data_IF_153578558046
#
_entry.id   IF_153578558046
#
_cell.length_a   1.000
_cell.length_b   1.000
_cell.length_c   1.000
_cell.angle_alpha   90.00
_cell.angle_beta   90.00
_cell.angle_gamma   90.00
#
_symmetry.space_group_name_H-M   'P 1'
#
loop_
_entity.id
_entity.type
_entity.pdbx_description
1 polymer ?
#
# COMPACT_ATOMS: atom_id res chain seq x y z
N UNK A 1 11.34 17.30 -1.12
CA UNK A 1 11.24 15.99 -0.91
C UNK A 1 9.75 15.57 -0.89
N UNK A 2 9.61 14.62 -1.93
CA UNK A 2 8.14 14.17 -2.14
C UNK A 2 7.11 13.42 -1.65
N UNK A 3 7.49 13.60 -0.20
CA UNK A 3 7.32 12.63 0.79
C UNK A 3 5.96 13.27 1.59
N UNK A 4 5.00 12.73 2.16
CA UNK A 4 4.15 12.92 3.28
C UNK A 4 4.60 12.58 4.66
N UNK A 5 3.93 13.44 5.40
CA UNK A 5 3.68 12.83 7.25
C UNK A 5 2.26 12.11 7.35
N UNK A 6 2.19 11.63 8.19
CA UNK A 6 1.09 10.80 8.29
C UNK A 6 0.04 12.35 8.97
N UNK A 7 0.55 13.06 9.43
CA UNK A 7 -0.65 14.27 9.76
C UNK A 7 0.14 15.42 9.05
N UNK A 8 -1.28 16.22 8.55
CA UNK A 8 -0.49 17.66 7.70
C UNK A 8 -2.01 18.44 8.46
N UNK A 9 -1.08 19.45 9.02
CA UNK A 9 -1.47 20.70 9.56
C UNK A 9 -0.99 21.99 8.63
N UNK A 10 -0.30 21.72 8.41
CA UNK A 10 0.62 23.14 7.61
C UNK A 10 1.67 22.82 6.69
N UNK A 11 1.69 23.50 5.51
CA UNK A 11 3.03 23.00 4.68
C UNK A 11 4.10 22.61 4.90
N UNK A 12 4.44 21.43 4.76
CA UNK A 12 5.98 20.95 5.03
C UNK A 12 7.37 21.87 4.47
N UNK A 13 8.24 21.62 5.56
CA UNK A 13 9.59 22.43 5.21
C UNK A 13 10.03 21.74 3.90
N UNK A 14 10.71 22.00 2.97
CA UNK A 14 11.40 21.66 2.00
C UNK A 14 12.61 21.13 2.23
N UNK A 15 12.93 19.90 2.05
CA UNK A 15 14.11 19.02 2.53
C UNK A 15 14.63 18.45 1.64
N UNK A 16 16.46 18.54 1.51
CA UNK A 16 16.80 18.01 0.20
C UNK A 16 16.85 16.07 0.41
N UNK A 17 16.30 15.75 -0.66
CA UNK A 17 16.31 14.35 -0.54
C UNK A 17 17.73 13.55 -0.25
N UNK A 18 17.52 12.48 0.34
CA UNK A 18 18.54 12.06 0.57
C UNK A 18 18.63 10.39 0.39
N UNK A 19 19.74 9.85 -0.11
CA UNK A 19 19.40 8.20 0.01
C UNK A 19 18.82 7.52 1.51
N UNK A 20 18.00 6.01 0.95
CA UNK A 20 17.60 5.43 2.13
C UNK A 20 18.93 4.37 2.45
N UNK A 21 19.36 4.90 3.56
CA UNK A 21 19.70 3.98 5.00
C UNK A 21 19.49 3.31 6.01
N UNK A 22 20.19 2.33 6.37
CA UNK A 22 20.21 2.09 8.43
C UNK A 22 20.51 2.78 9.18
N UNK A 23 19.93 3.05 10.21
CA UNK A 23 20.72 3.71 11.09
C UNK A 23 21.85 2.84 11.80
N UNK A 24 22.31 3.60 12.25
CA UNK A 24 23.92 3.27 12.96
C UNK A 24 23.84 3.12 14.11
N UNK A 25 23.27 3.52 15.14
CA UNK A 25 22.92 3.47 16.56
C UNK A 25 21.94 2.31 16.65
N UNK A 26 22.15 1.75 17.96
CA UNK A 26 20.85 1.14 18.45
C UNK A 26 19.62 1.00 18.42
N UNK A 27 18.80 0.83 17.56
CA UNK A 27 17.38 1.58 17.00
C UNK A 27 16.41 0.81 17.82
N UNK A 28 16.93 -0.25 18.77
CA UNK A 28 15.61 -0.82 19.93
C UNK A 28 15.90 -0.14 20.87
N UNK A 29 16.60 0.39 21.39
CA UNK A 29 16.85 1.21 22.70
C UNK A 29 17.15 2.98 22.23
N UNK A 30 17.22 3.01 21.00
CA UNK A 30 18.10 4.66 20.87
C UNK A 30 16.96 5.45 19.87
N UNK A 31 17.16 6.51 19.48
CA UNK A 31 16.27 7.41 18.18
C UNK A 31 15.22 7.47 18.11
N UNK A 32 14.35 7.28 19.07
CA UNK A 32 12.71 7.21 19.68
C UNK A 32 12.44 8.83 19.13
N UNK A 33 10.99 8.83 18.21
CA UNK A 33 10.58 10.32 17.88
C UNK A 33 9.77 10.22 18.15
N UNK A 34 9.14 11.02 19.46
CA UNK A 34 7.95 10.86 19.86
C UNK A 34 6.76 11.65 18.74
N UNK A 35 6.99 12.57 18.01
CA UNK A 35 6.21 12.82 16.78
C UNK A 35 6.24 12.06 15.72
N UNK A 36 6.47 10.75 15.26
CA UNK A 36 6.76 9.85 14.55
C UNK A 36 5.87 10.49 13.16
N UNK A 37 4.65 10.90 13.33
CA UNK A 37 3.44 11.40 12.46
C UNK A 37 3.68 12.75 11.86
N UNK A 38 5.03 13.30 11.89
CA UNK A 38 5.56 14.59 11.65
C UNK A 38 6.67 14.28 10.26
N UNK A 39 7.07 12.30 10.49
CA UNK A 39 8.15 12.24 9.83
C UNK A 39 8.10 11.66 8.38
N UNK A 40 7.81 11.23 7.49
CA UNK A 40 7.78 10.53 5.99
C UNK A 40 6.72 9.29 6.10
N UNK A 41 5.84 9.37 5.31
CA UNK A 41 5.37 8.01 6.11
C UNK A 41 4.86 7.14 4.83
N UNK A 42 5.30 5.77 4.74
CA UNK A 42 4.02 5.21 3.48
C UNK A 42 3.13 3.66 4.48
N UNK A 43 2.91 4.36 5.72
CA UNK A 43 1.81 3.29 6.12
C UNK A 43 0.81 3.28 5.92
N UNK A 44 0.18 2.29 6.04
CA UNK A 44 -1.22 2.10 5.16
C UNK A 44 -2.23 2.72 4.11
N UNK A 45 -1.01 2.09 2.88
CA UNK A 45 -1.06 2.35 1.49
C UNK A 45 -0.80 3.68 1.54
N UNK A 46 -0.57 4.75 1.84
CA UNK A 46 -0.13 5.85 1.80
C UNK A 46 0.01 6.41 0.16
N UNK A 47 1.58 5.82 -0.33
CA UNK A 47 2.30 6.04 -1.54
C UNK A 47 0.86 5.48 -2.40
N UNK A 48 0.01 4.41 -2.32
CA UNK A 48 -0.93 4.00 -3.49
C UNK A 48 -2.11 5.06 -3.71
N UNK A 49 -2.61 5.79 -2.46
CA UNK A 49 -3.60 6.32 -2.32
C UNK A 49 -3.41 8.23 -2.68
N UNK A 50 -2.38 8.17 -2.48
CA UNK A 50 -1.82 9.88 -2.86
C UNK A 50 -1.54 9.81 -4.49
N UNK A 51 -0.88 8.96 -4.74
CA UNK A 51 -0.48 8.95 -6.75
C UNK A 51 -1.94 8.86 -6.97
N UNK A 52 -2.65 7.79 -6.76
CA UNK A 52 -4.54 8.06 -7.02
C UNK A 52 -4.97 9.32 -7.33
N UNK A 53 -5.13 10.12 -6.28
CA UNK A 53 -5.76 11.15 -6.08
C UNK A 53 -5.25 12.24 -6.84
N UNK A 54 -4.04 12.27 -6.63
CA UNK A 54 -2.88 13.65 -7.27
C UNK A 54 -3.19 12.86 -8.94
N UNK A 55 -3.07 12.16 -9.67
CA UNK A 55 -3.60 11.85 -10.54
C UNK A 55 -4.84 11.88 -11.95
N UNK A 56 -5.68 11.38 -10.36
CA UNK A 56 -7.00 11.72 -11.08
C UNK A 56 -7.26 13.34 -10.97
N UNK A 57 -6.60 13.98 -9.68
CA UNK A 57 -6.72 15.58 -9.61
C UNK A 57 -6.16 16.32 -11.11
N UNK A 58 -4.89 15.75 -11.50
CA UNK A 58 -4.30 15.69 -12.80
C UNK A 58 -5.41 16.16 -13.76
N UNK A 59 -5.77 14.81 -14.24
CA UNK A 59 -6.09 14.32 -15.31
C UNK A 59 -7.78 15.39 -15.65
N UNK A 60 -8.78 15.60 -14.05
CA UNK A 60 -9.56 16.25 -14.22
C UNK A 60 -9.14 18.29 -14.35
N UNK A 61 -8.52 18.29 -13.45
CA UNK A 61 -8.49 19.81 -13.63
C UNK A 61 -7.18 20.29 -14.67
N UNK A 62 -6.37 19.49 -14.89
CA UNK A 62 -4.75 19.67 -15.64
C UNK A 62 -4.25 20.86 -15.10
N UNK A 63 -4.46 21.00 -13.82
CA UNK A 63 -3.13 21.85 -13.20
C UNK A 63 -1.67 20.74 -13.20
N UNK A 64 -0.86 21.32 -13.59
CA UNK A 64 0.87 20.62 -13.91
C UNK A 64 1.31 20.60 -12.25
N UNK A 65 0.84 21.36 -11.10
CA UNK A 65 1.41 20.79 -9.95
C UNK A 65 0.65 19.70 -9.40
N UNK A 66 -0.39 19.11 -9.99
CA UNK A 66 -0.67 17.55 -9.22
C UNK A 66 0.34 17.19 -9.98
N UNK A 67 0.88 16.68 -11.40
CA UNK A 67 1.51 16.15 -12.46
C UNK A 67 3.01 16.23 -11.53
N UNK A 68 3.48 17.45 -11.19
CA UNK A 68 4.99 17.53 -10.50
C UNK A 68 5.00 16.44 -8.85
N UNK A 69 3.55 17.12 -8.11
CA UNK A 69 3.45 16.08 -7.22
C UNK A 69 3.78 14.74 -6.90
N UNK A 70 3.26 14.18 -8.12
CA UNK A 70 3.24 12.62 -8.13
C UNK A 70 4.88 12.14 -8.90
N UNK A 71 5.15 12.70 -10.03
CA UNK A 71 6.20 12.60 -10.27
C UNK A 71 7.72 12.81 -8.87
N UNK A 72 7.39 13.74 -8.05
CA UNK A 72 8.27 14.07 -6.91
C UNK A 72 7.87 12.91 -6.13
N UNK A 73 6.79 12.60 -6.08
CA UNK A 73 6.48 11.10 -5.23
C UNK A 73 7.55 9.98 -5.51
N UNK A 74 7.45 9.52 -6.66
CA UNK A 74 7.91 9.07 -7.15
C UNK A 74 10.03 8.92 -6.92
N UNK A 75 10.16 10.01 -7.35
CA UNK A 75 11.54 10.28 -7.13
C UNK A 75 11.92 9.83 -5.50
N UNK A 76 11.35 10.53 -4.48
CA UNK A 76 11.07 10.20 -3.14
C UNK A 76 11.04 8.64 -2.88
N UNK A 77 9.97 8.29 -3.23
CA UNK A 77 10.41 6.30 -3.39
C UNK A 77 11.50 5.78 -4.15
N UNK A 78 11.94 5.90 -5.24
CA UNK A 78 13.35 5.64 -5.48
C UNK A 78 14.05 5.89 -5.15
N UNK A 79 14.40 7.04 -3.95
CA UNK A 79 15.93 7.17 -3.27
C UNK A 79 15.45 7.01 -1.60
N UNK A 80 13.86 6.63 -1.07
CA UNK A 80 13.79 6.00 0.28
C UNK A 80 14.40 4.26 0.03
N UNK A 81 14.23 3.67 -1.04
CA UNK A 81 14.76 2.60 -0.92
C UNK A 81 16.07 2.12 -0.12
N UNK A 82 15.85 1.04 0.28
CA UNK A 82 16.94 0.86 1.44
C UNK A 82 18.29 0.25 0.73
N UNK A 83 19.20 0.23 1.02
CA UNK A 83 20.43 -0.98 -0.17
C UNK A 83 20.38 -1.77 0.76
N UNK A 84 21.24 -2.86 0.09
CA UNK A 84 21.64 -4.13 0.28
C UNK A 84 22.02 -4.00 1.65
N UNK A 85 21.86 -5.30 2.49
CA UNK A 85 20.99 -6.69 2.12
C UNK A 85 19.34 -6.86 1.89
N UNK A 86 18.36 -5.61 2.26
CA UNK A 86 17.33 -5.52 2.42
C UNK A 86 16.81 -4.37 1.79
N UNK A 87 16.76 -4.87 -0.25
CA UNK A 87 16.45 -3.28 -0.97
C UNK A 87 14.65 -3.35 -1.07
N UNK A 88 14.52 -3.10 -0.43
CA UNK A 88 12.57 -2.59 0.00
C UNK A 88 12.51 -1.30 0.93
N UNK A 89 11.74 -1.39 1.60
CA UNK A 89 11.01 0.03 2.31
C UNK A 89 9.99 -0.50 3.15
N UNK A 90 10.38 0.73 4.06
CA UNK A 90 9.68 0.80 5.43
C UNK A 90 8.41 1.42 5.86
N UNK A 91 7.71 1.28 6.61
CA UNK A 91 6.86 2.18 7.10
C UNK A 91 6.58 3.74 7.48
N UNK A 92 7.71 4.12 8.16
CA UNK A 92 8.21 5.16 8.11
C UNK A 92 9.38 5.44 8.32
N UNK A 93 9.77 6.92 8.18
CA UNK A 93 11.68 7.31 7.93
C UNK A 93 11.76 8.66 8.71
N UNK A 94 12.67 9.27 9.31
CA UNK A 94 13.21 10.22 9.57
C UNK A 94 13.95 11.04 8.62
N UNK A 95 14.01 12.16 8.65
CA UNK A 95 14.61 12.85 7.70
C UNK A 95 16.15 12.73 7.46
N UNK A 96 16.79 11.56 7.57
CA UNK A 96 17.77 11.13 7.33
C UNK A 96 17.91 10.30 6.30
N UNK A 97 16.18 9.49 6.07
CA UNK A 97 15.82 8.35 4.98
C UNK A 97 16.35 7.17 6.44
N UNK A 98 15.95 7.27 7.27
CA UNK A 98 16.21 5.76 8.26
C UNK A 98 15.16 5.52 8.70
N UNK A 99 14.81 4.49 8.52
CA UNK A 99 13.38 3.58 9.73
C UNK A 99 13.34 4.09 10.40
N UNK A 100 12.37 4.67 11.00
CA UNK A 100 12.27 4.77 12.64
C UNK A 100 11.16 4.21 13.53
N UNK A 101 10.99 3.70 14.61
CA UNK A 101 9.94 3.81 15.65
C UNK A 101 8.23 4.71 14.64
N UNK A 102 7.66 3.97 14.87
CA UNK A 102 6.08 4.72 15.11
C UNK A 102 5.30 4.03 16.40
N UNK A 103 4.61 3.86 16.60
CA UNK A 103 3.60 3.22 18.09
C UNK A 103 4.46 2.35 18.25
N UNK A 104 4.44 1.95 20.05
CA UNK A 104 4.72 1.24 20.65
C UNK A 104 5.09 -0.38 19.80
N UNK A 105 4.12 -0.89 19.06
CA UNK A 105 4.43 -2.04 18.75
C UNK A 105 4.51 -2.01 16.80
N UNK A 106 5.15 -1.07 16.38
CA UNK A 106 5.94 -0.65 14.93
C UNK A 106 7.06 -0.33 14.87
N UNK A 107 8.42 -1.22 15.09
CA UNK A 107 9.39 -1.20 15.01
C UNK A 107 10.03 -0.24 13.85
N UNK A 108 11.03 -0.03 13.87
CA UNK A 108 12.13 0.09 12.58
C UNK A 108 11.88 -1.04 11.94
N UNK A 109 11.94 -1.34 10.68
CA UNK A 109 11.73 -2.81 9.97
C UNK A 109 11.74 -2.37 8.28
N UNK A 110 12.27 -3.12 7.57
CA UNK A 110 11.26 -3.31 6.17
C UNK A 110 10.48 -4.38 6.41
N UNK A 111 9.72 -3.44 5.54
CA UNK A 111 7.94 -4.24 5.76
C UNK A 111 7.58 -5.11 4.16
N UNK A 112 6.43 -5.66 4.73
CA UNK A 112 6.27 -6.61 3.18
C UNK A 112 5.11 -5.79 2.80
N UNK A 113 4.31 -4.94 3.57
CA UNK A 113 2.73 -4.60 2.94
C UNK A 113 2.80 -3.01 1.80
N UNK A 114 3.98 -2.63 2.69
CA UNK A 114 4.33 -1.09 2.16
C UNK A 114 5.42 -1.22 0.96
N UNK A 115 6.19 -2.46 0.92
CA UNK A 115 7.08 -2.49 -0.35
C UNK A 115 6.04 -3.12 -1.20
N UNK A 116 5.23 -3.81 -0.73
CA UNK A 116 4.10 -4.14 -2.54
C UNK A 116 3.37 -2.87 -2.69
N UNK A 117 2.64 -1.80 -1.83
CA UNK A 117 2.50 -0.86 -2.45
C UNK A 117 3.14 0.34 -2.70
N UNK A 118 4.51 0.41 -2.51
CA UNK A 118 5.73 0.83 -3.58
C UNK A 118 5.67 0.21 -4.54
N UNK A 119 5.32 -0.80 -5.10
CA UNK A 119 5.90 -1.48 -6.31
C UNK A 119 4.83 -0.94 -7.35
N UNK A 120 3.52 -0.90 -6.51
CA UNK A 120 2.28 -0.98 -7.05
C UNK A 120 2.28 0.45 -7.94
N UNK A 121 2.75 1.19 -6.89
CA UNK A 121 3.04 3.03 -6.90
C UNK A 121 3.97 3.01 -7.99
N UNK A 122 4.55 2.28 -8.04
CA UNK A 122 5.76 2.69 -8.97
C UNK A 122 5.54 2.46 -10.50
N UNK A 123 5.33 1.24 -10.15
CA UNK A 123 4.49 0.93 -11.76
C UNK A 123 3.43 1.80 -12.46
N UNK A 124 3.17 2.61 -11.54
CA UNK A 124 1.53 3.48 -11.57
C UNK A 124 1.77 4.52 -12.64
N UNK A 125 2.98 5.12 -11.58
CA UNK A 125 3.88 6.49 -11.99
C UNK A 125 4.38 6.00 -13.30
N UNK A 126 5.35 5.29 -13.64
CA UNK A 126 5.76 4.69 -15.10
C UNK A 126 5.07 5.11 -16.29
N UNK A 127 3.98 4.17 -15.84
CA UNK A 127 2.41 4.52 -17.02
C UNK A 127 1.98 5.99 -16.75
N UNK A 128 2.08 6.90 -15.72
CA UNK A 128 1.21 8.15 -15.72
C UNK A 128 2.87 9.24 -16.57
N UNK A 129 3.51 8.58 -16.60
CA UNK A 129 4.67 9.86 -16.79
C UNK A 129 4.89 9.69 -18.11
N UNK A 130 4.66 8.90 -19.22
CA UNK A 130 4.77 8.00 -20.44
C UNK A 130 5.61 7.15 -20.03
N UNK A 131 5.90 6.16 -19.60
CA UNK A 131 7.08 5.12 -19.14
C UNK A 131 8.24 5.67 -18.94
N UNK A 132 8.65 6.49 -17.94
CA UNK A 132 9.98 6.95 -17.48
C UNK A 132 10.85 5.64 -16.93
N UNK A 133 11.21 4.97 -17.32
CA UNK A 133 11.92 3.76 -16.82
C UNK A 133 12.87 3.89 -15.54
N UNK A 134 13.22 5.09 -15.37
CA UNK A 134 13.52 5.28 -14.19
C UNK A 134 12.66 4.53 -12.84
N UNK A 135 11.04 4.31 -13.10
CA UNK A 135 10.40 4.26 -11.80
C UNK A 135 10.27 2.95 -11.87
N UNK A 136 10.41 2.05 -12.94
CA UNK A 136 10.81 0.40 -13.28
C UNK A 136 11.97 0.29 -12.59
N UNK A 137 13.61 0.51 -12.43
CA UNK A 137 14.52 0.76 -12.28
C UNK A 137 14.62 -0.35 -10.65
N UNK A 138 14.38 0.23 -9.84
CA UNK A 138 13.86 -0.30 -8.44
C UNK A 138 13.13 -1.26 -7.98
N UNK A 139 12.43 -1.97 -8.98
CA UNK A 139 11.10 -2.95 -8.30
C UNK A 139 12.17 -4.44 -8.54
N UNK A 140 12.64 -4.96 -9.58
CA UNK A 140 13.66 -6.09 -9.78
C UNK A 140 14.42 -6.74 -8.17
N UNK A 141 14.97 -5.93 -7.60
CA UNK A 141 15.42 -6.00 -6.00
C UNK A 141 14.36 -5.98 -5.03
N UNK A 142 13.35 -5.31 -5.35
CA UNK A 142 11.94 -5.28 -4.48
C UNK A 142 11.58 -6.64 -4.34
N UNK A 143 11.52 -6.71 -5.36
CA UNK A 143 10.40 -8.10 -5.65
C UNK A 143 11.51 -9.78 -5.36
N UNK A 144 13.03 -9.39 -5.76
CA UNK A 144 13.54 -10.69 -5.28
C UNK A 144 13.58 -10.79 -3.51
N UNK A 145 14.29 -9.27 -3.15
CA UNK A 145 13.07 -9.43 -1.40
C UNK A 145 12.59 -10.12 -1.66
N UNK A 146 10.96 -9.55 -1.77
CA UNK A 146 9.90 -10.56 -1.53
C UNK A 146 9.71 -11.75 -1.84
N UNK A 147 10.14 -11.98 -2.67
CA UNK A 147 10.34 -13.89 -3.21
C UNK A 147 11.43 -14.28 -1.12
N UNK A 148 12.40 -13.41 -1.04
CA UNK A 148 13.24 -14.55 -0.38
C UNK A 148 12.47 -14.43 1.27
N UNK A 149 11.20 -13.51 1.49
CA UNK A 149 10.98 -12.87 2.96
C UNK A 149 10.04 -14.07 2.67
N UNK A 150 8.97 -14.16 1.87
CA UNK A 150 7.70 -14.94 2.13
C UNK A 150 8.29 -16.33 3.17
N UNK A 151 7.31 -16.53 4.22
CA UNK A 151 6.70 -17.13 5.03
C UNK A 151 6.70 -18.81 4.69
N UNK A 152 6.79 -19.55 5.25
CA UNK A 152 6.19 -21.08 4.72
C UNK A 152 4.89 -21.52 4.89
N UNK A 153 4.10 -20.45 4.72
CA UNK A 153 2.56 -20.22 4.24
C UNK A 153 2.05 -19.66 2.78
N UNK A 154 3.35 -18.93 2.06
CA UNK A 154 3.28 -17.88 1.39
C UNK A 154 3.09 -16.70 1.84
N UNK A 155 2.56 -16.49 3.26
CA UNK A 155 2.30 -15.01 3.75
C UNK A 155 4.10 -14.27 3.63
N UNK A 156 3.87 -12.84 4.02
CA UNK A 156 4.82 -12.41 4.64
C UNK A 156 4.41 -11.71 5.80
N UNK A 157 6.08 -12.06 6.67
CA UNK A 157 5.53 -11.21 8.19
C UNK A 157 5.77 -9.60 7.97
N UNK A 158 4.60 -8.83 8.33
CA UNK A 158 4.73 -7.52 7.95
C UNK A 158 6.19 -6.58 8.88
N UNK A 159 6.86 -6.98 9.17
CA UNK A 159 8.19 -6.60 10.02
C UNK A 159 9.55 -7.47 9.72
N UNK A 160 10.16 -7.11 9.06
CA UNK A 160 11.61 -7.89 9.07
C UNK A 160 12.40 -7.03 9.81
N UNK A 161 13.27 -7.55 10.16
CA UNK A 161 14.53 -6.96 11.23
C UNK A 161 15.43 -6.67 10.05
N UNK A 162 15.60 -4.92 10.52
CA UNK A 162 16.87 -4.53 9.93
C UNK A 162 18.21 -5.72 9.68
N UNK A 163 18.63 -4.93 8.37
CA UNK A 163 20.47 -5.93 8.16
C UNK A 163 20.01 -7.42 8.18
N UNK A 164 19.02 -8.08 9.13
CA UNK A 164 19.21 -9.52 9.46
C UNK A 164 17.90 -10.25 8.11
N UNK A 165 16.97 -9.87 7.81
CA UNK A 165 15.97 -9.41 7.10
C UNK A 165 15.06 -11.07 8.08
N UNK A 166 15.33 -11.02 9.50
CA UNK A 166 14.32 -12.45 10.49
C UNK A 166 13.15 -11.37 10.23
N UNK A 167 12.00 -12.47 10.32
CA UNK A 167 10.31 -12.08 10.16
C UNK A 167 10.53 -11.66 12.07
N UNK A 168 10.06 -10.43 12.24
CA UNK A 168 9.73 -9.39 13.83
C UNK A 168 8.57 -8.90 13.46
N UNK A 169 8.45 -9.38 15.32
CA UNK A 169 7.08 -9.13 15.97
C UNK A 169 7.44 -8.60 17.00
N UNK A 170 5.54 -8.70 17.68
CA UNK A 170 5.88 -8.22 19.41
C UNK A 170 4.68 -9.24 19.69
N UNK A 171 5.25 -9.42 21.26
CA UNK A 171 4.39 -10.01 22.21
C UNK A 171 3.93 -8.95 22.87
N UNK A 172 2.45 -8.85 23.92
CA UNK A 172 2.31 -8.01 24.81
C UNK A 172 1.47 -8.43 26.05
N UNK A 173 2.00 -8.09 26.83
CA UNK A 173 1.61 -7.99 27.98
C UNK A 173 0.81 -6.57 28.98
N UNK A 174 -0.66 -7.14 29.25
CA UNK A 174 -1.03 -5.53 29.50
C UNK A 174 -0.81 -4.39 28.16
N UNK A 175 -0.24 -3.28 28.98
CA UNK A 175 0.22 -2.07 27.73
C UNK A 175 2.03 -2.38 26.96
N UNK A 176 2.50 -3.25 27.87
CA UNK A 176 3.51 -3.25 27.15
C UNK A 176 3.67 -3.82 26.00
N UNK A 177 4.35 -3.82 25.11
CA UNK A 177 4.88 -4.57 23.83
C UNK A 177 6.11 -4.79 23.77
N UNK A 178 6.57 -6.35 23.37
CA UNK A 178 8.31 -6.37 23.62
C UNK A 178 8.85 -7.06 22.06
N UNK A 179 9.77 -6.92 21.48
CA UNK A 179 10.17 -7.51 19.69
C UNK A 179 10.00 -9.36 20.77
N UNK A 180 10.04 -9.44 19.53
CA UNK A 180 9.98 -11.08 19.68
C UNK A 180 10.07 -11.53 18.26
N UNK A 181 10.53 -12.95 18.08
CA UNK A 181 10.96 -13.36 16.75
C UNK A 181 10.01 -14.67 16.56
N UNK A 182 9.31 -15.26 17.74
CA UNK A 182 8.11 -16.39 17.86
C UNK A 182 6.75 -15.67 17.89
N UNK A 183 6.12 -16.41 16.56
CA UNK A 183 4.66 -15.48 16.18
C UNK A 183 3.74 -16.76 16.83
N UNK A 184 3.80 -17.61 17.84
CA UNK A 184 2.69 -18.24 18.56
C UNK A 184 1.75 -17.67 19.55
N UNK A 185 2.15 -16.33 19.89
CA UNK A 185 1.48 -15.56 20.41
C UNK A 185 1.28 -13.88 20.40
N UNK A 186 1.00 -14.14 19.19
CA UNK A 186 0.39 -12.60 18.56
C UNK A 186 -0.62 -11.89 18.69
N UNK A 187 -0.38 -10.26 19.14
CA UNK A 187 -1.41 -9.21 19.69
C UNK A 187 -2.57 -9.62 18.85
N UNK A 188 -3.37 -9.84 19.14
CA UNK A 188 -4.76 -10.57 17.88
C UNK A 188 -5.34 -8.59 16.80
N UNK A 189 -5.21 -7.54 17.91
CA UNK A 189 -5.65 -6.36 17.59
C UNK A 189 -5.18 -5.61 16.18
N UNK A 190 -3.88 -6.63 15.47
CA UNK A 190 -2.63 -6.31 14.78
C UNK A 190 -2.43 -7.32 13.80
N UNK A 191 -2.50 -7.14 12.50
CA UNK A 191 -2.25 -7.90 11.17
C UNK A 191 -0.61 -8.35 11.32
N UNK A 192 -0.39 -9.07 11.61
CA UNK A 192 1.38 -9.09 11.91
C UNK A 192 1.66 -10.21 10.89
N UNK A 193 1.01 -10.57 9.80
CA UNK A 193 1.14 -11.54 8.77
C UNK A 193 0.19 -10.99 7.56
N UNK A 194 0.84 -10.50 6.41
CA UNK A 194 -0.30 -9.93 5.46
C UNK A 194 -0.28 -10.94 4.03
N UNK A 195 -0.96 -11.38 3.22
CA UNK A 195 -1.27 -11.33 2.03
C UNK A 195 0.40 -11.17 1.32
N UNK A 196 0.36 -12.43 0.12
CA UNK A 196 1.62 -11.53 -0.61
C UNK A 196 0.79 -11.63 -2.35
N UNK A 197 1.01 -10.56 -2.58
CA UNK A 197 0.79 -10.04 -4.20
C UNK A 197 2.05 -10.86 -5.14
N UNK A 198 3.05 -11.43 -4.44
CA UNK A 198 4.23 -11.25 -5.41
C UNK A 198 4.44 -11.87 -6.59
N UNK A 199 3.55 -13.08 -7.09
CA UNK A 199 3.14 -13.16 -8.49
C UNK A 199 2.50 -12.30 -9.31
N UNK A 200 1.29 -12.11 -9.04
CA UNK A 200 0.84 -10.62 -9.20
C UNK A 200 1.50 -9.49 -9.47
N UNK A 201 2.69 -9.15 -8.75
CA UNK A 201 3.48 -7.76 -9.20
C UNK A 201 4.60 -8.36 -9.56
N UNK A 202 5.04 -9.61 -10.16
CA UNK A 202 6.40 -10.20 -11.16
C UNK A 202 5.01 -10.21 -12.64
N UNK A 203 4.47 -10.64 -12.79
CA UNK A 203 3.61 -10.37 -14.03
C UNK A 203 3.51 -8.73 -14.35
N UNK A 204 2.66 -8.41 -13.63
CA UNK A 204 2.41 -6.46 -13.98
C UNK A 204 3.90 -6.25 -14.52
N UNK A 205 5.14 -6.24 -13.57
CA UNK A 205 6.11 -5.55 -14.05
C UNK A 205 6.87 -6.51 -15.07
N UNK A 206 6.44 -7.26 -15.64
CA UNK A 206 7.05 -7.93 -16.86
C UNK A 206 6.02 -7.40 -17.78
N UNK A 207 4.91 -7.58 -17.73
CA UNK A 207 3.97 -6.68 -18.95
C UNK A 207 4.14 -5.43 -19.04
N UNK A 208 4.60 -4.30 -17.90
CA UNK A 208 4.89 -3.21 -18.43
C UNK A 208 6.12 -2.82 -19.10
N UNK A 209 6.94 -4.00 -18.78
CA UNK A 209 8.64 -4.08 -19.42
C UNK A 209 8.80 -4.26 -20.38
N UNK A 210 7.30 -4.93 -21.23
CA UNK A 210 7.27 -5.78 -22.37
C UNK A 210 6.43 -4.61 -23.16
N UNK A 211 6.37 -3.21 -22.41
CA UNK A 211 5.36 -2.57 -23.70
C UNK A 211 3.87 -3.06 -23.87
N UNK A 212 3.31 -4.44 -22.94
CA UNK A 212 2.13 -4.55 -23.19
C UNK A 212 1.46 -4.32 -22.32
N UNK A 213 0.35 -3.53 -22.89
CA UNK A 213 -0.94 -3.32 -21.99
C UNK A 213 -1.53 -4.93 -21.71
N UNK A 214 -2.24 -4.77 -20.10
CA UNK A 214 -3.34 -5.90 -19.92
C UNK A 214 -4.63 -5.62 -21.62
N UNK A 215 -4.86 -6.68 -21.94
CA UNK A 215 -5.59 -6.90 -23.24
C UNK A 215 -6.90 -6.53 -23.08
N UNK A 216 -7.25 -4.76 -23.51
CA UNK A 216 -8.58 -4.25 -23.31
C UNK A 216 -9.81 -5.38 -23.60
N UNK A 217 -9.89 -5.80 -24.29
CA UNK A 217 -10.83 -6.52 -24.90
C UNK A 217 -11.47 -7.45 -23.52
N UNK A 218 -10.67 -7.76 -23.37
CA UNK A 218 -10.99 -9.08 -22.26
C UNK A 218 -11.83 -8.30 -21.19
N UNK A 219 -11.12 -7.48 -20.43
CA UNK A 219 -11.05 -6.26 -19.35
C UNK A 219 -13.11 -5.95 -19.91
N UNK A 220 -13.27 -5.54 -21.40
CA UNK A 220 -14.40 -4.81 -21.52
C UNK A 220 -15.94 -5.97 -21.13
N UNK A 221 -14.98 -7.49 -21.96
CA UNK A 221 -16.23 -8.68 -21.65
C UNK A 221 -16.72 -8.88 -20.35
N UNK A 222 -15.34 -8.83 -19.47
CA UNK A 222 -15.76 -8.88 -18.27
C UNK A 222 -16.28 -8.23 -17.28
N UNK A 223 -16.09 -6.85 -17.54
CA UNK A 223 -16.91 -6.00 -17.26
C UNK A 223 -17.92 -5.89 -17.49
N UNK A 224 -18.52 -6.20 -18.66
CA UNK A 224 -20.10 -6.28 -19.60
C UNK A 224 -21.19 -7.60 -18.33
N UNK A 225 -20.04 -8.10 -18.25
CA UNK A 225 -20.72 -9.22 -17.05
C UNK A 225 -20.72 -9.15 -15.77
N UNK A 226 -19.87 -8.44 -15.57
CA UNK A 226 -19.74 -8.00 -13.87
C UNK A 226 -21.19 -6.48 -13.66
N UNK A 227 -21.34 -5.91 -14.59
CA UNK A 227 -22.25 -4.70 -14.52
C UNK A 227 -23.90 -5.48 -15.00
N UNK A 228 -23.63 -6.69 -15.72
CA UNK A 228 -25.65 -7.27 -15.95
C UNK A 228 -25.72 -8.10 -14.72
N UNK A 229 -24.55 -8.55 -13.59
CA UNK A 229 -24.74 -8.94 -12.63
C UNK A 229 -25.28 -7.73 -11.51
N UNK A 230 -24.52 -7.16 -11.04
CA UNK A 230 -24.59 -5.77 -10.56
C UNK A 230 -26.30 -5.72 -10.56
N UNK A 231 -26.69 -5.05 -11.71
CA UNK A 231 -28.21 -4.98 -12.33
C UNK A 231 -28.69 -5.64 -11.47
N UNK A 232 -28.96 -6.86 -11.41
CA UNK A 232 -29.70 -8.00 -11.00
C UNK A 232 -29.65 -8.21 -9.90
N UNK A 233 -28.91 -7.41 -9.00
CA UNK A 233 -28.91 -7.88 -7.59
C UNK A 233 -30.07 -6.62 -6.85
N UNK A 234 -30.05 -5.42 -7.48
CA UNK A 234 -30.95 -4.54 -7.39
C UNK A 234 -32.57 -5.00 -6.89
N UNK A 235 -32.89 -4.63 -5.77
CA UNK A 235 -33.91 -4.91 -5.05
C UNK A 235 -35.06 -4.03 -5.59
N UNK A 236 -36.36 -4.07 -5.68
CA UNK A 236 -37.45 -3.36 -5.86
C UNK A 236 -37.70 -1.72 -6.06
N UNK A 237 -36.41 -1.32 -4.58
CA UNK A 237 -36.24 0.48 -4.38
C UNK A 237 -35.35 0.60 -5.29
N UNK A 238 -34.85 -0.39 -5.87
CA UNK A 238 -33.17 0.27 -6.66
C UNK A 238 -31.71 -0.03 -5.79
N UNK A 239 -31.41 -0.98 -4.28
CA UNK A 239 -30.98 -0.79 -3.56
C UNK A 239 -30.29 -2.11 -3.63
N UNK A 240 -28.96 -2.13 -3.17
CA UNK A 240 -27.70 -3.34 -3.02
C UNK A 240 -27.60 -2.96 -1.55
N UNK A 241 -28.37 -4.58 -1.08
CA UNK A 241 -29.11 -5.21 0.03
C UNK A 241 -27.91 -6.07 0.40
N UNK A 242 -27.09 -6.20 1.42
CA UNK A 242 -26.32 -6.83 2.43
C UNK A 242 -26.98 -7.91 2.69
N UNK A 243 -26.84 -8.93 3.35
CA UNK A 243 -27.42 -10.13 4.41
C UNK A 243 -26.09 -10.78 5.22
N UNK A 244 -26.59 -9.87 6.32
CA UNK A 244 -25.02 -10.33 7.45
C UNK A 244 -25.39 -12.00 7.71
N UNK A 245 -24.22 -13.07 7.11
CA UNK A 245 -23.56 -14.21 7.50
C UNK A 245 -23.32 -14.96 8.70
N UNK A 246 -23.35 -13.21 10.03
CA UNK A 246 -22.79 -13.10 10.95
C UNK A 246 -21.00 -12.66 11.34
N UNK A 247 -20.64 -12.94 10.02
CA UNK A 247 -19.25 -12.28 9.83
C UNK A 247 -19.27 -10.75 10.68
N UNK A 248 -17.70 -10.56 11.46
CA UNK A 248 -17.56 -9.64 12.07
C UNK A 248 -17.02 -8.81 10.90
N UNK A 249 -17.50 -7.79 11.17
CA UNK A 249 -17.89 -6.16 10.21
C UNK A 249 -16.68 -5.59 10.67
N UNK A 250 -15.46 -4.89 10.43
CA UNK A 250 -14.64 -4.17 11.17
C UNK A 250 -15.10 -2.74 11.51
N UNK A 251 -15.11 -2.22 12.70
CA UNK A 251 -15.21 -0.88 13.28
C UNK A 251 -17.34 -1.16 13.86
N UNK A 252 -17.61 -2.43 13.11
CA UNK A 252 -19.23 -1.94 13.58
C UNK A 252 -19.51 -3.21 14.33
N UNK A 253 -20.85 -2.67 15.10
CA UNK A 253 -21.79 -3.58 16.02
C UNK A 253 -21.45 -5.12 15.78
N UNK A 254 -21.71 -6.31 16.52
CA UNK A 254 -22.21 -7.50 15.64
C UNK A 254 -23.62 -7.52 15.03
N UNK A 255 -23.66 -7.85 14.18
CA UNK A 255 -24.42 -7.80 12.80
C UNK A 255 -25.45 -8.99 13.39
N UNK A 256 -26.55 -9.54 13.69
CA UNK A 256 -27.79 -10.42 14.09
C UNK A 256 -27.37 -11.23 12.58
N UNK A 257 -26.90 -12.93 12.72
CA UNK A 257 -27.43 -13.47 11.18
C UNK A 257 -28.68 -13.17 10.54
N UNK A 258 -28.76 -13.17 8.92
CA UNK A 258 -29.99 -12.86 8.28
C UNK A 258 -30.10 -11.08 8.08
N UNK A 259 -29.57 -10.39 9.24
CA UNK A 259 -29.78 -8.29 9.20
C UNK A 259 -29.25 -8.46 7.99
N UNK A 260 -30.80 -7.87 7.60
CA UNK A 260 -30.05 -6.74 6.00
C UNK A 260 -29.29 -5.44 6.25
N UNK A 261 -28.47 -5.02 5.78
CA UNK A 261 -27.74 -3.68 5.86
C UNK A 261 -27.44 -2.84 4.67
N UNK A 262 -27.21 -2.21 4.20
CA UNK A 262 -26.62 -1.00 3.02
C UNK A 262 -25.19 -1.67 3.35
N UNK A 263 -24.78 -2.09 2.66
CA UNK A 263 -22.86 -2.04 2.58
C UNK A 263 -21.88 -0.70 2.04
N UNK A 264 -21.74 -0.29 2.81
CA UNK A 264 -21.11 1.20 1.80
C UNK A 264 -19.58 0.70 1.19
N UNK A 265 -19.06 -0.76 1.13
CA UNK A 265 -18.24 -1.55 0.23
C UNK A 265 -19.16 -1.72 -0.70
N UNK A 266 -19.76 -2.61 -0.95
CA UNK A 266 -20.40 -3.09 -1.73
C UNK A 266 -20.35 -1.97 -3.06
N UNK A 267 -21.52 -1.29 -2.11
CA UNK A 267 -22.17 0.43 -2.72
C UNK A 267 -20.90 0.88 -3.99
N UNK A 268 -19.71 0.83 -3.26
CA UNK A 268 -18.80 1.68 -3.49
C UNK A 268 -18.38 0.95 -4.56
N UNK A 269 -17.67 -0.68 -4.60
CA UNK A 269 -17.50 -1.63 -5.65
C UNK A 269 -18.47 -1.36 -7.00
N UNK A 270 -20.04 -1.50 -6.76
CA UNK A 270 -20.52 -1.15 -7.71
C UNK A 270 -20.69 0.18 -8.60
N UNK A 271 -20.92 0.60 -8.11
CA UNK A 271 -20.34 2.25 -8.36
C UNK A 271 -19.43 2.18 -8.89
N UNK A 272 -18.17 1.62 -8.78
CA UNK A 272 -16.79 1.65 -9.45
C UNK A 272 -16.78 1.32 -10.74
N UNK A 273 -17.47 0.02 -10.48
CA UNK A 273 -17.51 -1.16 -11.59
C UNK A 273 -18.48 -0.47 -12.96
N UNK A 274 -19.34 -0.07 -12.64
CA UNK A 274 -20.46 0.49 -13.64
C UNK A 274 -19.82 2.21 -14.16
N UNK A 275 -19.08 2.93 -13.27
CA UNK A 275 -18.41 3.67 -13.64
C UNK A 275 -17.68 3.47 -15.00
N UNK A 276 -16.66 2.77 -14.38
CA UNK A 276 -15.49 2.16 -15.41
C UNK A 276 -15.57 1.39 -16.71
N UNK A 277 -17.12 0.66 -16.55
CA UNK A 277 -18.19 0.58 -17.72
C UNK A 277 -18.50 1.81 -18.57
N UNK A 278 -19.04 2.47 -18.08
CA UNK A 278 -19.65 3.85 -18.88
C UNK A 278 -18.54 4.54 -19.50
N UNK A 279 -17.11 4.57 -18.98
CA UNK A 279 -15.85 5.68 -19.15
C UNK A 279 -15.35 4.47 -20.60
N UNK A 280 -15.39 3.32 -20.31
CA UNK A 280 -15.09 2.46 -21.46
C UNK A 280 -15.80 2.38 -23.03
N UNK A 281 -17.24 2.66 -22.54
CA UNK A 281 -18.13 2.91 -23.44
C UNK A 281 -17.61 4.70 -24.52
N UNK A 282 -17.33 5.62 -23.76
CA UNK A 282 -16.79 7.05 -24.21
C UNK A 282 -15.79 6.90 -24.93
N UNK A 283 -15.02 5.73 -24.77
CA UNK A 283 -13.58 5.76 -25.70
C UNK A 283 -13.58 5.12 -26.91
N UNK A 284 -14.53 4.22 -26.75
CA UNK A 284 -14.83 3.32 -28.24
C UNK A 284 -16.17 3.95 -28.52
#
# INVERSE_FOLDING_TARGET
>A
VGAFPQVWTEPVKNVSLKAGNFPEYDWRTEGRIKNYWDCYTLNDGLAGYVSTVLIEAYEIYKDPRYQQAVLKLGDFLIASQLPQPQTAWAQQYNYEMQPIWARRFEPPAVTGGETQDVIETLMKIYQFSGGDEKYLKPIPAALAWLKKSQLPDGQLARYYELKTNRPLYMTRSGKNYRLTYDDSDLPRHYGWKIESKLSQLQREYHLLKAGKEQNSQSSQRELSTRVKTILKELDSQARWISTSTGERLVGQPKFPVNSQYISSEVFSDHLQTLSAYLELLKTN
#
